data_IF_372842189566
#
_entry.id   IF_372842189566
#
_cell.length_a   1.000
_cell.length_b   1.000
_cell.length_c   1.000
_cell.angle_alpha   90.00
_cell.angle_beta   90.00
_cell.angle_gamma   90.00
#
_symmetry.space_group_name_H-M   'P 1'
#
loop_
_entity.id
_entity.type
_entity.pdbx_description
1 polymer ?
2 branched ?
3 branched ?
4 non-polymer ?
5 water ?
#
# COMPACT_ATOMS: atom_id res chain seq x y z
N UNK A 1 -9.78 12.76 4.40
CA UNK A 1 -8.32 12.48 4.65
C UNK A 1 -8.17 11.50 5.81
N UNK A 2 -7.00 10.88 5.89
CA UNK A 2 -6.65 10.03 7.03
C UNK A 2 -5.29 10.49 7.54
N UNK A 3 -5.01 10.26 8.82
CA UNK A 3 -3.73 10.67 9.41
C UNK A 3 -3.13 9.61 10.31
N UNK A 4 -1.81 9.67 10.46
CA UNK A 4 -1.09 8.80 11.39
C UNK A 4 0.13 9.52 11.94
N UNK A 5 0.27 9.51 13.25
CA UNK A 5 1.37 10.18 13.94
C UNK A 5 2.29 9.18 14.59
N UNK A 6 3.56 9.25 14.25
CA UNK A 6 4.53 8.30 14.80
C UNK A 6 4.88 8.62 16.26
N UNK A 7 4.67 9.87 16.65
CA UNK A 7 4.94 10.27 18.04
C UNK A 7 3.86 9.69 18.94
N UNK A 8 4.28 8.79 19.83
CA UNK A 8 3.33 8.09 20.71
C UNK A 8 2.70 6.87 20.07
N UNK A 9 3.06 6.57 18.82
CA UNK A 9 2.47 5.44 18.11
C UNK A 9 2.68 4.09 18.81
N UNK A 10 1.65 3.26 18.79
CA UNK A 10 1.77 1.90 19.26
C UNK A 10 0.94 0.97 18.38
N UNK A 11 0.97 -0.34 18.64
CA UNK A 11 0.15 -1.24 17.77
C UNK A 11 -1.32 -0.80 17.62
N UNK A 12 -1.90 -0.30 18.71
CA UNK A 12 -3.29 0.14 18.72
C UNK A 12 -3.49 1.32 17.77
N UNK A 13 -2.70 2.39 17.94
CA UNK A 13 -2.89 3.57 17.11
C UNK A 13 -2.61 3.28 15.62
N UNK A 14 -1.63 2.41 15.38
CA UNK A 14 -1.35 2.01 13.99
C UNK A 14 -2.55 1.28 13.44
N UNK A 15 -3.09 0.35 14.23
CA UNK A 15 -4.30 -0.37 13.80
C UNK A 15 -5.48 0.56 13.48
N UNK A 16 -5.67 1.60 14.28
CA UNK A 16 -6.72 2.60 14.01
C UNK A 16 -6.45 3.30 12.68
N UNK A 17 -5.19 3.64 12.41
CA UNK A 17 -4.81 4.24 11.12
C UNK A 17 -5.16 3.35 9.94
N UNK A 18 -4.78 2.08 9.99
CA UNK A 18 -5.03 1.16 8.89
C UNK A 18 -6.55 0.99 8.74
N UNK A 19 -7.25 0.93 9.86
CA UNK A 19 -8.73 0.92 9.80
C UNK A 19 -9.32 2.15 9.10
N UNK A 20 -8.81 3.33 9.45
CA UNK A 20 -9.21 4.60 8.80
C UNK A 20 -8.90 4.58 7.30
N UNK A 21 -7.72 4.04 6.94
CA UNK A 21 -7.29 3.99 5.55
C UNK A 21 -8.26 3.11 4.75
N UNK A 22 -8.54 1.91 5.27
CA UNK A 22 -9.48 1.01 4.60
C UNK A 22 -10.86 1.65 4.44
N UNK A 23 -11.33 2.26 5.51
CA UNK A 23 -12.66 2.90 5.55
C UNK A 23 -12.79 4.13 4.65
N UNK A 24 -11.65 4.72 4.28
CA UNK A 24 -11.66 5.87 3.37
C UNK A 24 -11.75 5.47 1.88
N UNK A 25 -11.65 4.17 1.59
CA UNK A 25 -11.70 3.69 0.21
C UNK A 25 -13.16 3.34 -0.10
N UNK A 26 -13.73 3.97 -1.13
CA UNK A 26 -15.14 3.71 -1.46
C UNK A 26 -15.37 2.37 -2.13
N UNK A 27 -16.56 1.82 -1.88
CA UNK A 27 -17.00 0.57 -2.53
C UNK A 27 -18.52 0.57 -2.51
N UNK A 28 -19.12 -0.09 -3.50
CA UNK A 28 -20.58 -0.20 -3.57
C UNK A 28 -21.03 -1.64 -3.38
N UNK A 29 -20.06 -2.56 -3.35
CA UNK A 29 -20.32 -3.97 -3.36
C UNK A 29 -19.24 -4.68 -2.52
N UNK A 30 -19.61 -5.79 -1.92
CA UNK A 30 -18.66 -6.72 -1.31
C UNK A 30 -18.76 -8.04 -2.04
N UNK A 31 -17.61 -8.69 -2.22
CA UNK A 31 -17.54 -9.98 -2.86
C UNK A 31 -16.96 -10.93 -1.83
N UNK A 32 -17.71 -11.95 -1.51
CA UNK A 32 -17.37 -12.84 -0.42
C UNK A 32 -16.99 -12.05 0.84
N UNK A 33 -17.81 -11.03 1.10
CA UNK A 33 -17.71 -10.18 2.28
C UNK A 33 -16.46 -9.28 2.33
N UNK A 34 -15.75 -9.20 1.22
CA UNK A 34 -14.59 -8.29 1.11
C UNK A 34 -14.97 -7.11 0.23
N UNK A 35 -14.74 -5.85 0.70
CA UNK A 35 -15.00 -4.66 -0.12
C UNK A 35 -14.33 -4.73 -1.50
N UNK A 36 -15.14 -4.44 -2.52
CA UNK A 36 -14.67 -4.40 -3.89
C UNK A 36 -14.38 -2.98 -4.32
N UNK A 37 -13.09 -2.66 -4.55
CA UNK A 37 -12.78 -1.31 -5.01
C UNK A 37 -13.47 -0.96 -6.34
N UNK A 38 -13.77 0.32 -6.52
CA UNK A 38 -14.51 0.81 -7.67
C UNK A 38 -13.69 0.69 -8.97
N UNK A 39 -14.37 0.45 -10.11
CA UNK A 39 -13.68 0.40 -11.40
C UNK A 39 -12.96 1.71 -11.68
N UNK A 40 -13.59 2.82 -11.34
CA UNK A 40 -12.97 4.14 -11.52
C UNK A 40 -13.73 5.22 -10.76
N UNK A 41 -13.05 6.34 -10.54
CA UNK A 41 -13.61 7.51 -9.88
C UNK A 41 -13.10 8.69 -10.67
N UNK A 42 -13.98 9.65 -10.97
CA UNK A 42 -13.59 10.83 -11.74
C UNK A 42 -13.17 12.01 -10.89
N UNK A 43 -12.17 12.72 -11.41
CA UNK A 43 -11.70 13.97 -10.84
C UNK A 43 -10.90 13.80 -9.57
N UNK A 44 -10.95 14.81 -8.71
CA UNK A 44 -10.17 14.83 -7.48
C UNK A 44 -10.57 13.73 -6.49
N UNK A 45 -11.83 13.30 -6.56
CA UNK A 45 -12.32 12.26 -5.65
C UNK A 45 -11.59 10.93 -5.76
N UNK A 46 -10.83 10.76 -6.84
CA UNK A 46 -10.03 9.56 -7.06
C UNK A 46 -8.92 9.42 -6.03
N UNK A 47 -8.53 10.53 -5.42
CA UNK A 47 -7.35 10.56 -4.54
C UNK A 47 -7.62 10.81 -3.07
N UNK A 48 -7.11 9.90 -2.25
CA UNK A 48 -7.17 10.04 -0.81
C UNK A 48 -5.87 10.66 -0.33
N UNK A 49 -5.95 11.60 0.60
CA UNK A 49 -4.74 12.21 1.16
C UNK A 49 -4.47 11.59 2.52
N UNK A 50 -3.26 11.07 2.68
CA UNK A 50 -2.79 10.52 3.95
C UNK A 50 -1.79 11.47 4.57
N UNK A 51 -2.13 12.01 5.73
CA UNK A 51 -1.20 12.87 6.45
C UNK A 51 -0.37 12.05 7.42
N UNK A 52 0.93 11.96 7.15
CA UNK A 52 1.84 11.19 8.01
C UNK A 52 2.80 12.13 8.73
N UNK A 53 3.00 11.90 10.03
CA UNK A 53 3.87 12.77 10.82
C UNK A 53 4.95 11.91 11.45
N UNK A 54 6.21 12.32 11.29
CA UNK A 54 7.30 11.60 11.90
C UNK A 54 7.32 11.89 13.39
N UNK A 55 8.23 11.25 14.09
CA UNK A 55 8.27 11.38 15.55
C UNK A 55 8.44 12.83 16.00
N UNK A 56 9.16 13.63 15.21
CA UNK A 56 9.38 15.06 15.48
C UNK A 56 8.22 15.96 15.12
N UNK A 57 7.20 15.40 14.49
CA UNK A 57 6.03 16.19 14.14
C UNK A 57 6.07 16.81 12.75
N UNK A 58 7.15 16.57 12.01
CA UNK A 58 7.24 16.94 10.60
C UNK A 58 6.30 16.10 9.78
N UNK A 59 5.77 16.62 8.69
CA UNK A 59 4.73 15.87 7.96
C UNK A 59 4.89 15.87 6.45
N UNK A 60 4.37 14.79 5.86
CA UNK A 60 4.18 14.71 4.40
C UNK A 60 2.74 14.32 4.17
N UNK A 61 2.21 14.69 3.00
CA UNK A 61 0.89 14.24 2.59
C UNK A 61 1.06 13.32 1.40
N UNK A 62 0.52 12.12 1.50
CA UNK A 62 0.67 11.11 0.44
C UNK A 62 -0.66 10.98 -0.30
N UNK A 63 -0.62 11.09 -1.62
CA UNK A 63 -1.84 10.92 -2.46
C UNK A 63 -1.95 9.48 -2.89
N UNK A 64 -3.12 8.88 -2.61
CA UNK A 64 -3.38 7.49 -2.88
C UNK A 64 -4.62 7.37 -3.81
N UNK A 65 -4.50 6.62 -4.88
CA UNK A 65 -5.59 6.36 -5.81
C UNK A 65 -6.53 5.36 -5.12
N UNK A 66 -7.78 5.77 -4.88
CA UNK A 66 -8.72 4.97 -4.07
C UNK A 66 -9.28 3.72 -4.80
N UNK A 67 -9.00 3.60 -6.09
CA UNK A 67 -9.45 2.47 -6.86
C UNK A 67 -8.46 1.32 -6.75
N UNK A 68 -7.20 1.59 -6.38
CA UNK A 68 -6.23 0.49 -6.42
C UNK A 68 -5.20 0.55 -5.28
N UNK A 69 -5.35 1.56 -4.42
CA UNK A 69 -4.47 1.86 -3.26
C UNK A 69 -3.02 2.12 -3.73
N UNK A 70 -2.88 2.62 -4.96
CA UNK A 70 -1.54 2.92 -5.48
C UNK A 70 -1.12 4.30 -5.02
N UNK A 71 0.10 4.42 -4.49
CA UNK A 71 0.59 5.73 -4.09
C UNK A 71 1.02 6.47 -5.35
N UNK A 72 0.50 7.68 -5.55
CA UNK A 72 0.79 8.47 -6.74
C UNK A 72 1.96 9.45 -6.56
N UNK A 73 2.02 10.04 -5.38
CA UNK A 73 2.99 11.07 -5.10
C UNK A 73 2.78 11.56 -3.71
N UNK A 74 3.47 12.64 -3.35
CA UNK A 74 3.37 13.16 -2.00
C UNK A 74 3.85 14.62 -2.01
N UNK A 75 3.44 15.34 -0.99
CA UNK A 75 3.84 16.72 -0.76
C UNK A 75 4.71 16.79 0.49
N UNK A 76 5.83 17.47 0.36
CA UNK A 76 6.73 17.67 1.50
C UNK A 76 7.02 19.17 1.51
N UNK A 77 6.49 19.86 2.52
CA UNK A 77 6.60 21.31 2.64
C UNK A 77 5.97 21.89 1.38
N UNK A 78 6.75 22.60 0.58
CA UNK A 78 6.22 23.32 -0.57
C UNK A 78 6.57 22.65 -1.90
N UNK A 79 7.04 21.40 -1.83
CA UNK A 79 7.44 20.69 -3.03
C UNK A 79 6.60 19.42 -3.16
N UNK A 80 6.01 19.22 -4.34
CA UNK A 80 5.28 17.98 -4.57
C UNK A 80 6.16 17.01 -5.34
N UNK A 81 5.95 15.71 -5.14
CA UNK A 81 6.77 14.70 -5.81
C UNK A 81 5.84 13.61 -6.38
N UNK A 82 6.04 13.22 -7.63
CA UNK A 82 5.20 12.19 -8.29
C UNK A 82 6.02 11.15 -9.02
N UNK A 83 5.56 9.89 -9.00
CA UNK A 83 6.19 8.86 -9.81
C UNK A 83 6.15 9.22 -11.27
N UNK A 84 7.13 8.69 -11.99
CA UNK A 84 7.26 8.94 -13.43
C UNK A 84 6.39 7.92 -14.19
N UNK A 85 5.08 8.16 -14.20
CA UNK A 85 4.13 7.25 -14.84
C UNK A 85 2.84 8.02 -15.14
N UNK A 86 2.16 7.65 -16.23
CA UNK A 86 0.97 8.39 -16.64
C UNK A 86 -0.08 8.61 -15.54
N UNK A 87 -0.33 7.59 -14.72
CA UNK A 87 -1.35 7.70 -13.67
C UNK A 87 -0.99 8.74 -12.63
N UNK A 88 0.32 8.87 -12.38
CA UNK A 88 0.81 9.84 -11.41
C UNK A 88 0.78 11.23 -12.02
N UNK A 89 1.14 11.35 -13.30
CA UNK A 89 1.07 12.65 -13.93
C UNK A 89 -0.37 13.13 -13.93
N UNK A 90 -1.31 12.23 -14.19
CA UNK A 90 -2.75 12.58 -14.10
C UNK A 90 -3.13 13.05 -12.68
N UNK A 91 -2.66 12.33 -11.66
CA UNK A 91 -2.93 12.73 -10.27
C UNK A 91 -2.42 14.16 -10.04
N UNK A 92 -1.30 14.50 -10.66
CA UNK A 92 -0.69 15.82 -10.42
C UNK A 92 -1.56 16.96 -10.94
N UNK A 93 -2.60 16.61 -11.70
CA UNK A 93 -3.56 17.60 -12.16
C UNK A 93 -4.61 17.94 -11.12
N UNK A 94 -4.70 17.11 -10.07
CA UNK A 94 -5.71 17.23 -9.04
C UNK A 94 -5.20 17.52 -7.62
N UNK A 95 -4.02 16.99 -7.27
CA UNK A 95 -3.55 17.13 -5.90
C UNK A 95 -2.26 17.95 -5.81
N UNK A 96 -2.12 18.66 -4.70
CA UNK A 96 -0.85 19.39 -4.36
C UNK A 96 -0.58 20.48 -5.38
N UNK A 97 -1.64 21.02 -5.99
CA UNK A 97 -1.50 22.03 -7.05
C UNK A 97 -0.85 23.30 -6.53
N UNK A 98 -1.02 23.56 -5.24
CA UNK A 98 -0.47 24.76 -4.61
C UNK A 98 1.02 24.66 -4.21
N UNK A 99 1.65 23.51 -4.42
CA UNK A 99 3.09 23.35 -4.24
C UNK A 99 3.83 24.38 -5.09
N UNK A 100 4.91 24.93 -4.54
CA UNK A 100 5.69 25.91 -5.28
C UNK A 100 6.44 25.28 -6.45
N UNK A 101 6.77 24.01 -6.34
CA UNK A 101 7.43 23.31 -7.44
C UNK A 101 7.05 21.85 -7.39
N UNK A 102 7.09 21.22 -8.56
CA UNK A 102 6.77 19.80 -8.71
C UNK A 102 7.94 19.03 -9.28
N UNK A 103 8.39 18.03 -8.54
CA UNK A 103 9.45 17.17 -9.01
C UNK A 103 8.90 15.80 -9.44
N UNK A 104 9.25 15.36 -10.64
CA UNK A 104 8.88 14.03 -11.06
C UNK A 104 10.04 13.13 -10.67
N UNK A 105 9.75 12.13 -9.83
CA UNK A 105 10.77 11.15 -9.42
C UNK A 105 11.30 10.40 -10.62
N UNK A 106 12.57 10.01 -10.58
CA UNK A 106 13.20 9.31 -11.71
C UNK A 106 12.92 7.78 -11.77
N UNK A 107 11.67 7.40 -11.45
CA UNK A 107 11.24 6.03 -11.54
C UNK A 107 9.71 6.01 -11.34
N UNK A 108 9.08 4.99 -11.89
CA UNK A 108 7.68 4.71 -11.62
C UNK A 108 7.49 4.09 -10.22
N UNK A 109 6.25 3.87 -9.85
CA UNK A 109 5.91 3.32 -8.52
C UNK A 109 6.01 1.80 -8.36
N UNK A 110 6.37 1.14 -9.45
CA UNK A 110 6.58 -0.29 -9.55
C UNK A 110 7.65 -0.85 -8.57
N UNK A 111 7.32 -1.93 -7.86
CA UNK A 111 8.29 -2.56 -6.95
C UNK A 111 9.63 -2.88 -7.61
N UNK A 112 9.59 -3.41 -8.84
CA UNK A 112 10.84 -3.73 -9.53
C UNK A 112 11.67 -2.46 -9.77
N UNK A 113 11.04 -1.43 -10.32
CA UNK A 113 11.75 -0.15 -10.58
C UNK A 113 12.28 0.49 -9.30
N UNK A 114 11.48 0.48 -8.22
CA UNK A 114 11.90 1.10 -6.96
C UNK A 114 13.09 0.36 -6.37
N UNK A 115 13.04 -0.98 -6.43
CA UNK A 115 14.14 -1.80 -5.92
C UNK A 115 15.42 -1.56 -6.69
N UNK A 116 15.28 -1.30 -7.99
CA UNK A 116 16.46 -0.99 -8.83
C UNK A 116 17.05 0.35 -8.37
N UNK A 117 16.20 1.36 -8.17
CA UNK A 117 16.63 2.69 -7.74
C UNK A 117 17.24 2.64 -6.34
N UNK A 118 16.65 1.83 -5.46
CA UNK A 118 17.13 1.70 -4.09
C UNK A 118 18.43 0.89 -3.99
N UNK A 119 18.68 0.03 -4.98
CA UNK A 119 19.89 -0.81 -4.96
C UNK A 119 19.71 -2.10 -4.18
N UNK A 120 18.47 -2.42 -3.80
CA UNK A 120 18.22 -3.62 -3.00
C UNK A 120 16.76 -4.07 -3.11
N UNK A 121 16.53 -5.39 -3.00
CA UNK A 121 15.16 -5.88 -3.04
C UNK A 121 14.44 -5.64 -1.71
N UNK A 122 13.11 -5.74 -1.73
CA UNK A 122 12.28 -5.61 -0.51
C UNK A 122 12.71 -6.58 0.58
N UNK A 123 13.15 -7.77 0.16
CA UNK A 123 13.57 -8.82 1.10
C UNK A 123 14.63 -8.35 2.08
N UNK A 124 15.38 -7.32 1.70
CA UNK A 124 16.54 -6.90 2.45
C UNK A 124 16.32 -5.60 3.18
N UNK A 125 15.12 -5.00 3.00
CA UNK A 125 14.84 -3.71 3.59
C UNK A 125 13.93 -3.86 4.82
N UNK A 126 14.44 -3.58 6.03
CA UNK A 126 13.61 -3.66 7.22
C UNK A 126 12.39 -2.74 7.17
N UNK A 127 11.27 -3.25 7.68
CA UNK A 127 10.07 -2.44 7.77
C UNK A 127 9.55 -2.49 9.21
N UNK A 128 8.64 -1.59 9.52
CA UNK A 128 8.19 -1.41 10.90
C UNK A 128 7.81 0.03 11.09
N UNK A 129 7.35 0.37 12.30
CA UNK A 129 7.03 1.73 12.62
C UNK A 129 8.31 2.61 12.66
N UNK A 130 9.41 2.11 13.26
CA UNK A 130 10.61 2.96 13.15
C UNK A 130 11.04 3.24 11.72
N UNK A 131 10.94 2.22 10.87
CA UNK A 131 11.31 2.37 9.45
C UNK A 131 10.40 3.40 8.79
N UNK A 132 9.12 3.38 9.15
CA UNK A 132 8.19 4.38 8.62
C UNK A 132 8.58 5.77 9.06
N UNK A 133 8.94 5.94 10.33
CA UNK A 133 9.43 7.24 10.79
C UNK A 133 10.59 7.73 9.96
N UNK A 134 11.55 6.83 9.73
CA UNK A 134 12.72 7.16 8.89
C UNK A 134 12.30 7.53 7.46
N UNK A 135 11.29 6.82 6.95
CA UNK A 135 10.87 7.04 5.56
C UNK A 135 10.28 8.43 5.39
N UNK A 136 9.42 8.83 6.34
CA UNK A 136 8.80 10.16 6.32
C UNK A 136 9.90 11.21 6.34
N UNK A 137 10.86 11.02 7.26
CA UNK A 137 11.99 11.95 7.38
C UNK A 137 12.79 12.07 6.10
N UNK A 138 13.06 10.93 5.47
CA UNK A 138 13.80 10.88 4.20
C UNK A 138 13.07 11.64 3.10
N UNK A 139 11.76 11.44 3.02
CA UNK A 139 10.99 12.12 1.96
C UNK A 139 10.87 13.64 2.12
N UNK A 140 11.20 14.16 3.31
CA UNK A 140 11.03 15.59 3.56
C UNK A 140 11.96 16.43 2.71
N UNK A 141 13.09 15.83 2.34
CA UNK A 141 14.08 16.48 1.49
C UNK A 141 14.58 15.58 0.38
N UNK A 142 14.55 16.11 -0.84
CA UNK A 142 14.75 15.30 -1.99
C UNK A 142 16.10 14.61 -2.06
N UNK A 143 16.05 13.31 -2.26
CA UNK A 143 17.20 12.47 -2.52
C UNK A 143 16.60 11.25 -3.21
N UNK A 144 16.75 11.11 -4.54
CA UNK A 144 15.94 10.09 -5.26
C UNK A 144 16.34 8.66 -4.87
N UNK A 145 17.62 8.41 -4.64
CA UNK A 145 18.06 7.09 -4.22
C UNK A 145 17.53 6.71 -2.84
N UNK A 146 17.65 7.63 -1.88
CA UNK A 146 17.15 7.40 -0.50
C UNK A 146 15.61 7.27 -0.54
N UNK A 147 14.99 8.10 -1.37
CA UNK A 147 13.53 8.10 -1.49
C UNK A 147 12.97 6.77 -1.98
N UNK A 148 13.70 6.08 -2.86
CA UNK A 148 13.21 4.80 -3.43
C UNK A 148 13.04 3.77 -2.28
N UNK A 149 14.03 3.70 -1.41
CA UNK A 149 13.93 2.84 -0.22
C UNK A 149 12.81 3.27 0.72
N UNK A 150 12.71 4.58 0.98
CA UNK A 150 11.70 5.16 1.85
C UNK A 150 10.33 4.78 1.29
N UNK A 151 10.17 4.89 -0.03
CA UNK A 151 8.88 4.62 -0.64
C UNK A 151 8.57 3.12 -0.57
N UNK A 152 9.57 2.24 -0.67
CA UNK A 152 9.33 0.81 -0.47
C UNK A 152 8.80 0.56 0.93
N UNK A 153 9.38 1.26 1.92
CA UNK A 153 8.87 1.16 3.31
C UNK A 153 7.45 1.70 3.39
N UNK A 154 7.24 2.90 2.85
CA UNK A 154 5.93 3.55 2.94
C UNK A 154 4.79 2.73 2.31
N UNK A 155 5.03 2.22 1.10
CA UNK A 155 4.00 1.45 0.38
C UNK A 155 3.59 0.21 1.18
N UNK A 156 4.58 -0.49 1.73
CA UNK A 156 4.31 -1.69 2.52
C UNK A 156 3.63 -1.46 3.84
N UNK A 157 3.96 -0.36 4.51
CA UNK A 157 3.43 -0.09 5.86
C UNK A 157 2.07 0.64 5.81
N UNK A 158 1.62 1.03 4.63
CA UNK A 158 0.34 1.72 4.48
C UNK A 158 -0.55 0.88 3.56
N UNK A 159 -0.33 0.98 2.25
CA UNK A 159 -1.15 0.26 1.25
C UNK A 159 -1.25 -1.24 1.49
N UNK A 160 -0.11 -1.90 1.64
CA UNK A 160 -0.09 -3.36 1.74
C UNK A 160 -0.75 -3.81 3.04
N UNK A 161 -0.51 -3.06 4.12
CA UNK A 161 -1.16 -3.38 5.39
C UNK A 161 -2.68 -3.18 5.28
N UNK A 162 -3.10 -2.15 4.54
CA UNK A 162 -4.54 -1.92 4.31
C UNK A 162 -5.13 -3.14 3.57
N UNK A 163 -4.40 -3.67 2.61
CA UNK A 163 -4.89 -4.81 1.79
C UNK A 163 -4.95 -6.15 2.49
N UNK A 164 -4.04 -6.38 3.44
CA UNK A 164 -3.91 -7.67 4.11
C UNK A 164 -3.79 -7.54 5.61
N UNK A 165 -4.71 -8.17 6.33
CA UNK A 165 -4.65 -8.16 7.79
C UNK A 165 -3.31 -8.74 8.30
N UNK A 166 -2.80 -9.76 7.63
CA UNK A 166 -1.53 -10.37 8.03
C UNK A 166 -0.40 -9.34 7.97
N UNK A 167 -0.39 -8.52 6.92
CA UNK A 167 0.65 -7.47 6.82
C UNK A 167 0.52 -6.41 7.90
N UNK A 168 -0.72 -5.97 8.15
CA UNK A 168 -0.97 -5.08 9.27
C UNK A 168 -0.40 -5.64 10.59
N UNK A 169 -0.69 -6.90 10.88
CA UNK A 169 -0.17 -7.57 12.08
C UNK A 169 1.36 -7.65 12.09
N UNK A 170 1.94 -7.88 10.92
CA UNK A 170 3.39 -7.93 10.79
C UNK A 170 4.01 -6.59 11.18
N UNK A 171 3.38 -5.49 10.77
CA UNK A 171 3.87 -4.17 11.13
C UNK A 171 3.67 -3.88 12.63
N UNK A 172 2.53 -4.29 13.17
CA UNK A 172 2.26 -4.10 14.60
C UNK A 172 3.32 -4.80 15.47
N UNK A 173 3.79 -5.94 14.98
CA UNK A 173 4.85 -6.74 15.64
C UNK A 173 6.18 -6.01 15.56
N UNK A 174 6.28 -5.10 14.59
CA UNK A 174 7.47 -4.31 14.37
C UNK A 174 7.24 -2.86 14.82
N UNK A 175 6.47 -2.66 15.89
CA UNK A 175 6.14 -1.30 16.33
C UNK A 175 7.37 -0.59 16.89
N UNK A 176 8.28 -1.36 17.49
CA UNK A 176 9.44 -0.74 18.16
C UNK A 176 10.77 -1.32 17.72
N UNK A 177 10.73 -2.21 16.73
CA UNK A 177 11.92 -2.85 16.18
C UNK A 177 11.64 -3.26 14.74
N UNK A 178 12.39 -2.71 13.78
CA UNK A 178 12.24 -3.12 12.39
C UNK A 178 12.75 -4.50 12.10
N UNK A 179 12.13 -5.14 11.13
CA UNK A 179 12.59 -6.43 10.66
C UNK A 179 12.21 -6.56 9.20
N UNK A 180 13.04 -7.23 8.40
CA UNK A 180 12.68 -7.40 7.01
C UNK A 180 11.36 -8.16 6.94
N UNK A 181 10.59 -7.93 5.87
CA UNK A 181 9.27 -8.57 5.76
C UNK A 181 9.43 -10.10 5.67
N UNK A 182 8.46 -10.85 6.20
CA UNK A 182 8.48 -12.32 6.05
C UNK A 182 8.27 -12.66 4.56
N UNK A 183 8.69 -13.86 4.15
CA UNK A 183 8.45 -14.25 2.77
C UNK A 183 6.94 -14.31 2.46
N UNK A 184 6.14 -14.62 3.48
CA UNK A 184 4.67 -14.64 3.35
C UNK A 184 4.20 -13.25 2.95
N UNK A 185 4.76 -12.22 3.61
CA UNK A 185 4.42 -10.83 3.33
C UNK A 185 4.70 -10.49 1.86
N UNK A 186 5.92 -10.78 1.39
CA UNK A 186 6.27 -10.51 0.02
C UNK A 186 5.33 -11.24 -0.98
N UNK A 187 4.99 -12.48 -0.62
CA UNK A 187 4.13 -13.33 -1.46
C UNK A 187 2.76 -12.68 -1.64
N UNK A 188 2.21 -12.20 -0.53
CA UNK A 188 0.89 -11.56 -0.52
C UNK A 188 0.89 -10.27 -1.33
N UNK A 189 1.93 -9.46 -1.15
CA UNK A 189 2.04 -8.24 -1.94
C UNK A 189 1.98 -8.55 -3.42
N UNK A 190 2.79 -9.53 -3.80
CA UNK A 190 2.95 -9.95 -5.19
C UNK A 190 1.67 -10.56 -5.75
N UNK A 191 0.88 -11.15 -4.87
CA UNK A 191 -0.37 -11.83 -5.27
C UNK A 191 -1.69 -11.05 -5.15
N UNK A 192 -1.64 -9.79 -4.73
CA UNK A 192 -2.88 -9.08 -4.49
C UNK A 192 -3.78 -9.00 -5.72
N UNK A 193 -3.23 -8.58 -6.83
CA UNK A 193 -4.00 -8.50 -8.08
C UNK A 193 -4.58 -9.87 -8.50
N UNK A 194 -3.73 -10.90 -8.47
CA UNK A 194 -4.13 -12.30 -8.75
C UNK A 194 -5.25 -12.79 -7.85
N UNK A 195 -5.05 -12.62 -6.53
CA UNK A 195 -6.09 -12.94 -5.56
C UNK A 195 -7.40 -12.20 -5.80
N UNK A 196 -7.32 -10.88 -5.99
CA UNK A 196 -8.49 -10.05 -6.23
C UNK A 196 -9.25 -10.57 -7.44
N UNK A 197 -8.53 -10.95 -8.49
CA UNK A 197 -9.16 -11.43 -9.71
C UNK A 197 -9.87 -12.77 -9.45
N UNK A 198 -9.16 -13.70 -8.79
CA UNK A 198 -9.69 -15.06 -8.61
C UNK A 198 -10.90 -15.07 -7.68
N UNK A 199 -10.88 -14.18 -6.69
CA UNK A 199 -12.01 -14.06 -5.75
C UNK A 199 -13.25 -13.56 -6.49
N UNK A 200 -13.06 -12.63 -7.40
CA UNK A 200 -14.14 -12.15 -8.24
C UNK A 200 -14.59 -13.22 -9.25
N UNK A 201 -13.66 -13.98 -9.81
CA UNK A 201 -14.06 -15.00 -10.79
C UNK A 201 -14.77 -16.15 -10.10
N UNK A 202 -14.47 -16.36 -8.82
CA UNK A 202 -15.10 -17.40 -8.03
C UNK A 202 -16.63 -17.17 -7.91
N UNK A 203 -17.06 -15.90 -8.02
CA UNK A 203 -18.47 -15.52 -7.85
C UNK A 203 -19.43 -16.39 -8.66
N UNK A 204 -19.11 -16.58 -9.94
CA UNK A 204 -19.91 -17.47 -10.82
C UNK A 204 -19.34 -18.87 -11.05
N UNK A 205 -18.48 -19.32 -10.14
CA UNK A 205 -17.79 -20.58 -10.29
C UNK A 205 -17.89 -21.33 -8.96
N UNK A 206 -18.97 -21.08 -8.21
CA UNK A 206 -19.22 -21.80 -6.96
C UNK A 206 -18.10 -21.64 -5.94
N UNK A 207 -17.46 -20.49 -5.94
CA UNK A 207 -16.42 -20.22 -4.94
C UNK A 207 -15.06 -20.77 -5.29
N UNK A 208 -14.93 -21.38 -6.48
CA UNK A 208 -13.67 -21.99 -6.93
C UNK A 208 -12.90 -21.03 -7.85
N UNK A 209 -11.60 -20.85 -7.58
CA UNK A 209 -10.75 -20.05 -8.47
C UNK A 209 -10.65 -20.70 -9.85
N UNK A 210 -10.76 -19.88 -10.89
CA UNK A 210 -10.47 -20.35 -12.25
C UNK A 210 -9.01 -20.78 -12.37
N UNK A 211 -8.13 -20.06 -11.68
CA UNK A 211 -6.71 -20.38 -11.64
C UNK A 211 -6.20 -20.27 -10.21
N UNK A 212 -5.59 -21.34 -9.68
CA UNK A 212 -5.03 -21.31 -8.33
C UNK A 212 -3.96 -20.24 -8.15
N UNK A 213 -3.88 -19.72 -6.94
CA UNK A 213 -2.86 -18.73 -6.60
C UNK A 213 -1.87 -19.41 -5.68
N UNK A 214 -0.58 -19.28 -6.00
CA UNK A 214 0.47 -19.88 -5.19
C UNK A 214 0.98 -18.84 -4.16
N UNK A 215 0.97 -19.21 -2.89
CA UNK A 215 1.46 -18.34 -1.83
C UNK A 215 2.44 -19.03 -0.90
N UNK A 216 3.29 -18.24 -0.24
CA UNK A 216 4.18 -18.75 0.80
C UNK A 216 3.48 -18.53 2.14
N UNK A 217 3.39 -19.55 2.99
CA UNK A 217 2.71 -19.37 4.28
C UNK A 217 3.63 -18.84 5.39
N UNK A 218 3.07 -18.70 6.60
CA UNK A 218 3.81 -18.24 7.79
C UNK A 218 5.04 -19.07 8.14
N UNK A 219 4.96 -20.38 7.90
CA UNK A 219 6.07 -21.29 8.19
C UNK A 219 7.09 -21.31 7.03
N UNK A 220 6.85 -20.46 6.03
CA UNK A 220 7.74 -20.38 4.87
C UNK A 220 7.49 -21.47 3.85
N UNK A 221 6.34 -22.13 3.93
CA UNK A 221 5.96 -23.20 3.00
C UNK A 221 5.03 -22.71 1.89
N UNK A 222 5.31 -23.11 0.65
CA UNK A 222 4.51 -22.72 -0.49
C UNK A 222 3.21 -23.49 -0.55
N UNK A 223 2.11 -22.77 -0.63
CA UNK A 223 0.77 -23.37 -0.69
C UNK A 223 -0.02 -22.94 -1.95
N UNK A 224 -0.95 -23.79 -2.40
CA UNK A 224 -1.88 -23.44 -3.47
C UNK A 224 -3.23 -23.01 -2.90
N UNK A 225 -3.73 -21.85 -3.33
CA UNK A 225 -5.04 -21.35 -2.93
C UNK A 225 -5.96 -21.60 -4.10
N UNK A 226 -7.03 -22.36 -3.87
CA UNK A 226 -7.88 -22.81 -4.96
C UNK A 226 -9.34 -22.36 -4.85
N UNK A 227 -9.76 -21.92 -3.68
CA UNK A 227 -11.14 -21.52 -3.48
C UNK A 227 -11.32 -20.54 -2.33
N UNK A 228 -12.52 -19.96 -2.22
CA UNK A 228 -12.78 -18.92 -1.24
C UNK A 228 -12.86 -19.37 0.23
N UNK A 229 -12.77 -20.67 0.49
CA UNK A 229 -12.76 -21.15 1.89
C UNK A 229 -11.38 -21.01 2.53
N UNK A 230 -10.37 -20.65 1.74
CA UNK A 230 -9.00 -20.48 2.26
C UNK A 230 -8.92 -19.33 3.28
N UNK A 231 -8.10 -19.48 4.33
CA UNK A 231 -7.90 -18.44 5.32
C UNK A 231 -7.53 -17.09 4.68
N UNK A 232 -6.80 -17.16 3.57
CA UNK A 232 -6.35 -15.95 2.87
C UNK A 232 -7.55 -15.09 2.45
N UNK A 233 -8.65 -15.78 2.09
CA UNK A 233 -9.87 -15.12 1.64
C UNK A 233 -10.84 -14.77 2.78
N UNK A 234 -10.98 -15.68 3.74
CA UNK A 234 -11.96 -15.52 4.82
C UNK A 234 -11.47 -14.59 5.90
N UNK A 235 -10.16 -14.43 6.04
CA UNK A 235 -9.66 -13.64 7.15
C UNK A 235 -8.68 -12.52 6.75
N UNK A 236 -7.83 -12.82 5.81
CA UNK A 236 -6.64 -11.99 5.55
C UNK A 236 -6.92 -10.81 4.63
N UNK A 237 -7.21 -11.09 3.36
CA UNK A 237 -7.41 -10.01 2.39
C UNK A 237 -8.57 -9.07 2.80
N UNK A 238 -8.37 -7.75 2.64
CA UNK A 238 -9.34 -6.75 3.13
C UNK A 238 -9.95 -5.85 2.05
N UNK A 239 -9.36 -5.88 0.86
CA UNK A 239 -9.72 -5.01 -0.28
C UNK A 239 -9.47 -5.79 -1.56
N UNK A 240 -10.40 -5.64 -2.52
CA UNK A 240 -10.27 -6.31 -3.79
C UNK A 240 -10.08 -5.31 -4.92
N UNK A 241 -8.99 -5.49 -5.67
CA UNK A 241 -8.77 -4.76 -6.92
C UNK A 241 -9.84 -5.21 -7.91
N UNK A 242 -10.61 -4.25 -8.42
CA UNK A 242 -11.67 -4.54 -9.39
C UNK A 242 -11.10 -5.17 -10.66
N UNK A 243 -11.73 -6.26 -11.17
CA UNK A 243 -11.26 -6.92 -12.39
C UNK A 243 -11.19 -6.01 -13.63
N UNK A 244 -11.99 -4.96 -13.64
CA UNK A 244 -11.93 -3.97 -14.71
C UNK A 244 -10.60 -3.22 -14.76
N UNK A 245 -9.79 -3.38 -13.70
CA UNK A 245 -8.47 -2.75 -13.62
C UNK A 245 -7.33 -3.77 -13.62
N UNK A 246 -7.68 -5.01 -13.98
CA UNK A 246 -6.71 -6.10 -13.99
C UNK A 246 -6.50 -6.59 -15.43
X LIG B 1 -10.86 -25.37 -0.95
X LIG B 1 -10.62 -26.79 -1.50
X LIG B 1 -10.19 -27.74 -0.37
X LIG B 1 -9.09 -27.16 0.50
X LIG B 1 -9.35 -25.70 0.89
X LIG B 1 -8.06 -25.12 1.46
X LIG B 1 -11.94 -27.42 -3.47
X LIG B 1 -13.35 -27.48 -4.01
X LIG B 1 -11.81 -27.31 -2.14
X LIG B 1 -9.73 -28.96 -0.90
X LIG B 1 -8.98 -27.98 1.64
X LIG B 1 -9.72 -24.92 -0.24
X LIG B 1 -8.35 -24.18 2.46
X LIG B 1 -10.97 -27.47 -4.26
X LIG B 2 -7.63 -28.47 1.80
X LIG B 2 -7.39 -28.88 3.26
X LIG B 2 -5.96 -29.40 3.39
X LIG B 2 -5.76 -30.64 2.50
X LIG B 2 -6.69 -30.72 1.27
X LIG B 2 -7.77 -31.81 1.43
X LIG B 2 -8.92 -27.60 4.68
X LIG B 2 -9.14 -26.34 5.47
X LIG B 2 -7.69 -27.80 4.19
X LIG B 2 -5.68 -29.70 4.73
X LIG B 2 -4.43 -30.69 2.05
X LIG B 2 -7.28 -29.48 0.85
X LIG B 2 -8.72 -31.72 0.39
X LIG B 2 -9.85 -28.39 4.52
X LIG C 1 0.93 2.63 -11.84
X LIG C 1 1.85 1.50 -12.29
X LIG C 1 2.03 0.44 -11.19
X LIG C 1 2.17 0.99 -9.77
X LIG C 1 1.55 2.37 -9.48
X LIG C 1 2.48 3.07 -8.49
X LIG C 1 -0.41 2.18 -11.73
X LIG C 1 1.30 0.89 -13.45
X LIG C 1 3.18 -0.36 -11.46
X LIG C 1 1.64 0.06 -8.86
X LIG C 1 1.40 3.20 -10.63
X LIG C 1 1.84 4.17 -7.89
X LIG C 2 2.60 -0.62 -8.09
X LIG C 2 2.13 -2.05 -7.78
X LIG C 2 2.69 -2.55 -6.44
X LIG C 2 2.50 -1.57 -5.27
X LIG C 2 2.19 -0.16 -5.76
X LIG C 2 2.63 0.85 -4.71
X LIG C 2 0.73 -2.14 -7.80
X LIG C 2 4.07 -2.74 -6.64
X LIG C 2 1.46 -2.01 -4.40
X LIG C 2 2.91 0.15 -6.93
X LIG C 2 1.95 2.07 -4.90
X LIG D 1 8.02 3.70 16.64
X LIG D 1 9.31 4.14 17.04
X LIG D 1 7.00 4.75 17.08
X LIG D 1 7.55 6.06 16.82
X LIG D 1 6.70 4.44 18.55
X LIG D 1 5.93 5.46 19.13
#
# INVERSE_FOLDING_TARGET
DVSFRLSGADPSSYGMFIKDLRNALPHTEKVYNIPLLLPSVSGAGRYLLMHLFNYDGNTITVAVDVTNVYIMGYLALTTSYFFNEPAADLASQYVFRSARRKITLPYSGNYERLQIAAGKPREKIPIGLPALDTAISTLLHYDSTAAAGALLVLIQTTAEAARFKYIEQQIQERAYRDEVPSSATISLENSWSGLSKQIQLAQGNNGVFRTPTVLVDSKGNRVQITNVTSNVVTSNIQLLLNTKNI
NAG C1 C2 C3 C4 C5 C6 C7 C8 N2 O3 O4 O5 O6 O7
NAG C1 C2 C3 C4 C5 C6 C7 C8 N2 O3 O4 O5 O6 O7
GLC C1 C2 C3 C4 C5 C6 O1 O2 O3 O4 O5 O6
GLC C1 C2 C3 C4 C5 C6 O2 O3 O4 O5 O6
GOL C1 O1 C2 O2 C3 O3
#
